data_IF_500026878739
#
_entry.id   IF_500026878739
#
_cell.length_a   1.000
_cell.length_b   1.000
_cell.length_c   1.000
_cell.angle_alpha   90.00
_cell.angle_beta   90.00
_cell.angle_gamma   90.00
#
_symmetry.space_group_name_H-M   'P 1'
#
loop_
_entity.id
_entity.type
_entity.pdbx_description
1 polymer ?
#
# COMPACT_ATOMS: atom_id res chain seq x y z
N UNK A 1 1.62 8.77 13.00
CA UNK A 1 0.95 9.36 11.62
C UNK A 1 -0.87 9.54 11.94
N UNK A 2 -0.92 10.67 11.45
CA UNK A 2 -2.75 11.26 11.77
C UNK A 2 -3.72 10.74 10.53
N UNK A 3 -2.88 10.29 9.17
CA UNK A 3 -3.57 9.91 8.32
C UNK A 3 -3.17 8.56 7.90
N UNK A 4 -4.39 7.65 7.13
CA UNK A 4 -3.31 6.34 6.75
C UNK A 4 -2.44 6.54 5.67
N UNK A 5 -1.77 5.89 5.43
CA UNK A 5 -0.19 5.60 4.29
C UNK A 5 -0.28 4.63 3.84
N UNK A 6 -0.43 4.28 2.41
CA UNK A 6 -0.29 3.43 1.23
C UNK A 6 0.92 3.74 0.92
N UNK A 7 1.98 2.17 0.81
CA UNK A 7 2.89 2.55 0.54
C UNK A 7 3.12 1.23 -1.04
N UNK A 8 3.47 2.18 -2.32
CA UNK A 8 3.48 1.48 -3.63
C UNK A 8 4.94 1.70 -3.97
N UNK A 9 5.36 0.30 -4.73
CA UNK A 9 6.67 0.22 -5.78
C UNK A 9 6.08 1.43 -7.39
N UNK A 10 7.12 2.23 -6.93
CA UNK A 10 7.58 2.67 -8.20
C UNK A 10 7.58 1.88 -9.78
N UNK A 11 6.91 2.33 -10.24
CA UNK A 11 7.23 1.21 -11.83
C UNK A 11 8.17 1.21 -12.58
N UNK A 12 8.34 0.32 -13.51
CA UNK A 12 9.62 0.29 -14.18
C UNK A 12 11.30 0.01 -13.25
N UNK A 13 11.09 -0.69 -12.44
CA UNK A 13 12.18 -1.13 -11.85
C UNK A 13 12.67 -2.59 -12.31
N UNK A 14 14.08 -2.79 -11.97
CA UNK A 14 14.72 -3.53 -12.78
C UNK A 14 15.10 -4.63 -11.15
N UNK A 15 15.10 -6.13 -11.71
CA UNK A 15 15.72 -7.03 -10.62
C UNK A 15 16.36 -7.72 -10.63
N UNK A 16 17.79 -7.83 -10.02
CA UNK A 16 19.01 -8.29 -10.08
C UNK A 16 18.63 -9.73 -10.64
N UNK A 17 17.50 -10.83 -10.08
CA UNK A 17 17.16 -11.64 -10.64
C UNK A 17 16.54 -11.93 -12.26
N UNK A 18 16.65 -11.09 -12.32
CA UNK A 18 16.39 -11.19 -13.70
C UNK A 18 16.43 -9.81 -14.87
N UNK A 19 17.92 -10.07 -15.18
CA UNK A 19 18.79 -8.50 -15.70
C UNK A 19 18.45 -8.70 -17.23
N UNK A 20 18.42 -7.38 -17.25
CA UNK A 20 17.70 -6.74 -19.02
C UNK A 20 16.31 -6.24 -18.83
N UNK A 21 15.58 -6.77 -17.80
CA UNK A 21 13.94 -6.65 -18.16
C UNK A 21 13.57 -5.76 -17.08
N UNK A 22 12.43 -4.81 -17.03
CA UNK A 22 11.68 -3.99 -16.40
C UNK A 22 10.66 -4.22 -15.97
N UNK A 23 9.96 -4.18 -15.08
CA UNK A 23 8.66 -4.77 -14.22
C UNK A 23 7.95 -3.96 -13.57
N UNK A 24 6.87 -4.04 -13.00
CA UNK A 24 5.68 -3.07 -12.74
C UNK A 24 5.16 -4.06 -11.60
N UNK A 25 5.11 -4.10 -10.50
CA UNK A 25 4.40 -4.50 -9.27
C UNK A 25 2.75 -4.46 -10.06
N UNK A 26 2.30 -5.84 -10.09
CA UNK A 26 0.79 -5.64 -11.16
C UNK A 26 -0.29 -4.91 -9.87
N UNK A 27 -0.06 -5.38 -8.68
CA UNK A 27 -0.55 -4.84 -7.73
C UNK A 27 -0.35 -3.75 -7.15
N UNK A 28 0.33 -3.31 -7.18
CA UNK A 28 0.50 -1.50 -7.33
C UNK A 28 0.10 -1.02 -8.23
N UNK A 29 0.01 -1.32 -9.38
CA UNK A 29 -0.87 -0.79 -10.89
C UNK A 29 -1.60 -0.69 -10.57
N UNK A 30 -2.68 -1.91 -9.92
CA UNK A 30 -4.08 -1.62 -9.53
C UNK A 30 -4.38 -0.70 -9.10
N UNK A 31 -3.89 -0.59 -7.79
CA UNK A 31 -3.94 0.96 -6.95
C UNK A 31 -3.59 1.81 -7.39
N UNK A 32 -2.34 1.88 -8.33
CA UNK A 32 -2.64 3.31 -9.21
C UNK A 32 -3.53 3.49 -10.06
N UNK A 33 -4.40 2.66 -11.01
CA UNK A 33 -5.19 2.59 -11.65
C UNK A 33 -6.46 3.38 -10.73
N UNK A 34 -6.96 2.71 -9.40
CA UNK A 34 -7.85 3.09 -8.72
C UNK A 34 -7.89 5.07 -8.22
N UNK A 35 -6.45 4.87 -7.58
CA UNK A 35 -5.80 6.57 -6.92
C UNK A 35 -6.05 7.31 -8.40
N UNK A 36 -5.87 6.91 -9.66
CA UNK A 36 -5.40 8.34 -11.08
C UNK A 36 -7.16 8.33 -11.04
N UNK A 37 -8.21 7.20 -11.34
CA UNK A 37 -9.47 7.22 -11.08
C UNK A 37 -10.32 8.10 -10.25
N UNK A 38 -10.00 8.39 -9.39
CA UNK A 38 -10.57 8.90 -7.88
C UNK A 38 -9.17 10.11 -7.06
N UNK A 39 -8.81 10.61 -8.20
CA UNK A 39 -7.86 11.79 -7.29
C UNK A 39 -8.05 12.88 -6.35
N UNK A 40 -9.49 13.08 -6.00
CA UNK A 40 -9.77 14.01 -5.29
C UNK A 40 -10.17 12.75 -3.48
N UNK A 41 -10.47 11.85 -4.10
CA UNK A 41 -10.58 10.68 -2.75
C UNK A 41 -8.64 10.47 -2.45
N UNK A 42 -8.05 9.85 -3.47
CA UNK A 42 -6.74 9.97 -3.19
C UNK A 42 -5.94 10.85 -2.13
N UNK A 43 -6.81 12.26 -2.25
CA UNK A 43 -5.90 13.37 -1.75
C UNK A 43 -6.30 12.63 0.00
N UNK A 44 -7.42 12.08 0.48
CA UNK A 44 -7.53 12.03 1.46
C UNK A 44 -6.50 11.17 2.76
N UNK A 45 -5.45 10.51 2.17
CA UNK A 45 -4.42 9.88 3.04
C UNK A 45 -3.09 9.95 2.24
N UNK A 46 -2.34 9.69 2.77
CA UNK A 46 -1.07 9.38 2.16
C UNK A 46 -0.34 8.57 1.52
N UNK A 47 -0.30 8.78 0.29
CA UNK A 47 0.11 7.67 -0.71
C UNK A 47 1.64 7.54 -1.44
N UNK A 48 2.91 7.11 -0.83
CA UNK A 48 4.31 6.99 -0.76
C UNK A 48 4.78 5.61 -1.48
N UNK A 49 5.32 6.47 -2.56
CA UNK A 49 5.80 5.66 -3.66
C UNK A 49 7.60 5.27 -3.85
N UNK A 50 7.62 4.14 -3.09
CA UNK A 50 9.31 3.84 -3.02
C UNK A 50 9.80 3.20 -3.96
N UNK A 51 10.96 2.72 -4.23
CA UNK A 51 11.77 1.97 -4.98
C UNK A 51 11.51 0.44 -4.69
N UNK A 52 12.25 -0.34 -5.77
CA UNK A 52 12.32 -1.65 -5.55
C UNK A 52 12.75 -2.59 -4.42
N UNK A 53 14.34 -2.09 -4.28
CA UNK A 53 15.20 -2.89 -3.56
C UNK A 53 14.72 -3.09 -1.71
N UNK A 54 15.03 -3.86 -1.45
CA UNK A 54 15.30 -4.30 -0.27
C UNK A 54 16.19 -4.29 0.44
N UNK A 55 16.15 -3.61 1.93
CA UNK A 55 15.54 -3.50 2.80
C UNK A 55 14.82 -2.80 2.48
N UNK A 56 13.78 -2.13 2.93
CA UNK A 56 12.78 -1.26 2.41
C UNK A 56 12.41 -0.31 3.97
N UNK A 57 13.67 0.52 4.06
CA UNK A 57 13.95 0.98 5.72
C UNK A 57 12.60 1.68 6.19
N UNK A 58 12.07 2.64 5.12
CA UNK A 58 10.84 3.09 5.92
C UNK A 58 9.81 2.56 5.85
N UNK A 59 9.20 1.14 5.22
CA UNK A 59 8.74 0.35 5.60
C UNK A 59 8.79 0.08 7.00
N UNK A 60 9.50 -0.73 6.96
CA UNK A 60 10.32 -1.77 8.16
C UNK A 60 10.14 -0.92 9.41
N UNK A 61 10.41 0.58 9.44
CA UNK A 61 10.29 1.08 10.86
C UNK A 61 8.91 1.45 11.14
N UNK A 62 7.80 0.93 10.25
CA UNK A 62 6.47 1.04 10.56
C UNK A 62 5.96 -0.15 10.49
N UNK A 63 6.42 -1.27 10.43
CA UNK A 63 5.50 -2.40 9.84
C UNK A 63 6.42 -3.61 10.68
N UNK A 64 7.80 -3.30 11.32
CA UNK A 64 9.17 -4.53 11.07
C UNK A 64 9.51 -5.19 9.66
N UNK A 65 10.56 -5.94 9.91
CA UNK A 65 11.14 -6.36 8.75
C UNK A 65 10.00 -7.63 7.80
N UNK A 66 9.59 -8.11 8.43
CA UNK A 66 8.87 -9.44 8.11
C UNK A 66 7.76 -8.51 7.20
N UNK A 67 7.13 -7.47 7.33
CA UNK A 67 6.03 -7.07 6.47
C UNK A 67 6.44 -5.91 6.00
N UNK A 68 7.36 -5.98 5.10
CA UNK A 68 7.70 -4.98 4.23
C UNK A 68 7.50 -5.24 2.58
N UNK A 69 6.11 -6.04 2.46
CA UNK A 69 5.85 -6.27 0.86
C UNK A 69 4.83 -5.09 0.46
N UNK A 70 4.93 -4.84 -0.66
CA UNK A 70 3.92 -3.72 -0.96
C UNK A 70 3.09 -4.25 -2.46
N UNK A 71 1.77 -4.09 -2.39
CA UNK A 71 1.21 -2.51 -1.99
C UNK A 71 0.99 -2.60 0.04
N UNK A 72 0.94 -1.83 0.75
CA UNK A 72 0.79 -2.03 2.01
C UNK A 72 0.53 -0.74 2.34
N UNK A 73 -1.01 -0.99 3.08
CA UNK A 73 -2.01 0.16 3.71
C UNK A 73 -1.39 0.01 5.23
N UNK A 74 -1.06 1.25 5.95
CA UNK A 74 -0.83 1.46 7.60
C UNK A 74 -2.44 2.53 7.68
N UNK A 75 -2.73 1.83 8.82
CA UNK A 75 -3.29 3.07 9.38
C UNK A 75 -3.59 3.79 10.28
N UNK A 76 -3.82 5.32 10.36
CA UNK A 76 -3.22 6.15 11.35
C UNK A 76 -3.57 5.93 12.62
N UNK A 77 -2.79 6.24 13.65
CA UNK A 77 -2.43 5.65 15.25
C UNK A 77 -3.38 5.56 15.71
N UNK A 78 -3.53 4.73 16.30
CA UNK A 78 -4.86 4.14 17.34
C UNK A 78 -6.47 3.35 16.65
N UNK A 79 -6.19 3.44 15.13
CA UNK A 79 -6.78 2.77 13.91
C UNK A 79 -7.03 1.38 13.91
N UNK A 80 -8.08 0.57 13.95
CA UNK A 80 -8.14 -0.50 13.34
C UNK A 80 -9.16 -0.90 12.33
N UNK A 81 -9.18 -1.73 11.19
CA UNK A 81 -10.18 -2.33 10.53
C UNK A 81 -10.33 -3.66 10.58
N UNK A 82 -11.38 -4.34 10.30
CA UNK A 82 -12.24 -5.71 10.31
C UNK A 82 -11.04 -6.53 8.76
N UNK A 83 -10.27 -5.30 8.13
CA UNK A 83 -9.31 -5.65 6.61
C UNK A 83 -8.13 -5.92 6.93
N UNK A 84 -7.68 -5.54 8.35
CA UNK A 84 -6.05 -5.51 9.06
C UNK A 84 -5.96 -7.22 8.54
N UNK A 85 -4.59 -7.15 8.51
CA UNK A 85 -3.81 -8.55 8.08
C UNK A 85 -2.75 -8.90 9.16
N UNK A 86 -2.60 -7.47 9.52
CA UNK A 86 -1.41 -7.64 10.81
C UNK A 86 -1.39 -6.01 11.80
N UNK A 87 -0.61 -6.14 12.92
CA UNK A 87 -0.21 -5.10 13.65
C UNK A 87 1.13 -5.09 14.21
N UNK A 88 2.00 -4.03 14.43
CA UNK A 88 3.60 -3.84 14.36
C UNK A 88 3.21 -2.58 15.58
N UNK A 89 3.54 -2.74 16.73
CA UNK A 89 4.02 -1.81 17.91
C UNK A 89 2.23 -0.97 17.72
N UNK A 90 1.70 -1.48 18.05
CA UNK A 90 -0.03 -0.53 17.95
C UNK A 90 -0.35 -0.07 16.79
N UNK A 91 0.26 -0.02 15.31
CA UNK A 91 0.23 0.29 14.09
C UNK A 91 -0.83 -0.92 13.32
N UNK A 92 -2.29 -0.87 13.03
CA UNK A 92 -2.44 -1.81 11.96
C UNK A 92 -2.46 -1.13 10.63
N UNK A 93 -2.37 -2.73 10.04
CA UNK A 93 -1.73 -2.68 8.66
C UNK A 93 -2.35 -3.78 7.48
N UNK A 94 -2.54 -3.08 6.13
CA UNK A 94 -3.09 -4.42 5.24
C UNK A 94 -2.32 -4.47 4.52
N UNK A 95 -1.55 -5.93 3.99
CA UNK A 95 -1.09 -6.31 3.04
C UNK A 95 -1.72 -6.89 1.93
N UNK A 96 -2.65 -7.50 2.07
CA UNK A 96 -3.63 -8.08 0.99
C UNK A 96 -4.47 -6.79 0.12
N UNK A 97 -4.55 -7.51 -1.42
CA UNK A 97 -4.90 -6.62 -2.15
C UNK A 97 -6.40 -6.27 -2.27
N UNK A 98 -7.17 -7.10 -2.08
CA UNK A 98 -8.61 -6.51 -1.94
C UNK A 98 -9.11 -6.76 -1.07
N UNK A 99 -8.32 -6.68 0.46
CA UNK A 99 -8.62 -5.75 1.75
C UNK A 99 -8.04 -4.65 1.67
N UNK A 100 -7.41 -3.93 0.85
CA UNK A 100 -6.53 -2.80 0.85
C UNK A 100 -7.71 -1.85 -0.14
N UNK A 101 -8.31 -2.83 -1.20
CA UNK A 101 -9.63 -2.19 -1.85
C UNK A 101 -10.34 -1.71 -0.83
N UNK A 102 -11.18 -3.04 -0.28
CA UNK A 102 -12.51 -2.57 0.58
C UNK A 102 -11.86 -2.03 1.69
N UNK A 103 -10.67 -1.48 2.34
CA UNK A 103 -10.40 -0.41 2.87
C UNK A 103 -10.70 0.94 2.46
N UNK A 104 -9.94 1.14 1.18
CA UNK A 104 -10.02 2.41 0.97
C UNK A 104 -11.89 2.74 0.69
N UNK A 105 -12.72 1.45 0.24
CA UNK A 105 -14.87 2.00 -0.08
C UNK A 105 -14.35 2.59 1.73
N UNK A 106 -14.12 1.79 2.41
CA UNK A 106 -14.57 1.65 4.04
C UNK A 106 -14.27 3.12 4.52
N UNK A 107 -13.30 3.45 4.50
CA UNK A 107 -11.88 4.92 5.21
C UNK A 107 -12.48 5.50 4.42
N UNK A 108 -12.10 5.42 3.10
CA UNK A 108 -11.57 6.52 2.40
C UNK A 108 -13.02 7.34 1.15
N UNK A 109 -14.01 6.55 1.07
CA UNK A 109 -15.50 6.47 0.49
C UNK A 109 -14.72 6.22 -0.94
N UNK A 110 -14.20 5.43 -1.39
CA UNK A 110 -14.07 4.81 -3.02
C UNK A 110 -15.04 3.66 -3.24
N UNK A 111 -15.28 3.95 -4.61
CA UNK A 111 -16.34 2.61 -5.13
C UNK A 111 -16.15 1.49 -5.00
N UNK A 112 -16.83 0.80 -4.70
CA UNK A 112 -16.62 -0.69 -4.19
C UNK A 112 -16.23 -1.37 -5.81
N UNK A 113 -15.31 -2.51 -5.87
CA UNK A 113 -15.22 -3.06 -7.28
C UNK A 113 -16.16 -3.86 -7.44
N UNK A 114 -16.56 -3.87 -8.75
CA UNK A 114 -17.92 -4.86 -9.83
C UNK A 114 -17.45 -5.64 -9.60
N UNK A 115 -18.34 -6.73 -8.88
CA UNK A 115 -18.37 -8.30 -8.41
C UNK A 115 -17.60 -9.18 -9.77
#
# INVERSE_FOLDING_TARGET
MTRDRLFLLRPGFEDPAYPGRRFYCWHCALMEGVLASFPELAQRFDVERIAWPRPRLPVIALVGEEHQSLPLLILSDGETSKYQTGMFQGKAFISDKDKILAALSERHGFPDPHP
#
